data_IF_868828456074
#
_entry.id   IF_868828456074
#
_cell.length_a   1.000
_cell.length_b   1.000
_cell.length_c   1.000
_cell.angle_alpha   90.00
_cell.angle_beta   90.00
_cell.angle_gamma   90.00
#
_symmetry.space_group_name_H-M   'P 1'
#
loop_
_entity.id
_entity.type
_entity.pdbx_description
1 polymer ?
#
# COMPACT_ATOMS: atom_id res chain seq x y z
N UNK A 1 -4.74 -0.32 -34.41
CA UNK A 1 -4.42 -0.33 -32.87
C UNK A 1 -2.72 -0.47 -32.65
N UNK A 2 -2.45 0.21 -32.01
CA UNK A 2 -0.79 -0.15 -31.31
C UNK A 2 -1.24 -0.60 -29.88
N UNK A 3 -0.87 -1.81 -30.01
CA UNK A 3 -0.95 -2.69 -28.80
C UNK A 3 0.70 -2.55 -28.05
N UNK A 4 0.45 -1.99 -26.65
CA UNK A 4 1.58 -1.64 -26.14
C UNK A 4 1.86 -3.27 -25.33
N UNK A 5 3.41 -3.37 -25.49
CA UNK A 5 3.30 -4.93 -24.45
C UNK A 5 3.48 -4.60 -23.49
N UNK A 6 2.80 -5.55 -22.52
CA UNK A 6 2.46 -5.80 -20.63
C UNK A 6 3.41 -4.95 -20.05
N UNK A 7 5.07 -5.56 -20.44
CA UNK A 7 6.08 -5.07 -20.00
C UNK A 7 6.35 -4.03 -19.97
N UNK A 8 5.80 -2.65 -21.00
CA UNK A 8 6.71 -1.71 -21.13
C UNK A 8 5.13 -0.89 -20.48
N UNK A 9 3.81 -1.53 -20.25
CA UNK A 9 2.64 -0.63 -19.74
C UNK A 9 2.87 -1.18 -17.76
N UNK A 10 4.12 -2.20 -17.30
CA UNK A 10 3.88 -2.11 -16.33
C UNK A 10 5.01 -1.13 -15.32
N UNK A 11 6.27 -1.25 -16.70
CA UNK A 11 7.36 -0.35 -15.94
C UNK A 11 6.20 1.03 -16.36
N UNK A 12 5.81 1.71 -16.93
CA UNK A 12 5.05 2.94 -16.61
C UNK A 12 4.79 2.75 -15.22
N UNK A 13 3.59 2.02 -15.29
CA UNK A 13 2.53 1.79 -13.66
C UNK A 13 3.45 2.23 -13.01
N UNK A 14 4.80 1.13 -12.88
CA UNK A 14 5.86 1.27 -11.54
C UNK A 14 6.34 2.82 -11.56
N UNK A 15 6.57 3.16 -12.44
CA UNK A 15 7.31 4.54 -12.27
C UNK A 15 6.25 5.44 -11.57
N UNK A 16 5.05 5.55 -12.18
CA UNK A 16 4.09 6.38 -11.56
C UNK A 16 3.64 5.74 -9.93
N UNK A 17 3.83 5.01 -9.68
CA UNK A 17 3.78 3.93 -8.36
C UNK A 17 5.19 4.65 -7.67
N UNK A 18 6.01 4.82 -8.03
CA UNK A 18 7.53 5.01 -7.34
C UNK A 18 7.05 6.59 -7.22
N UNK A 19 5.78 7.47 -7.55
CA UNK A 19 6.15 8.64 -7.19
C UNK A 19 4.70 9.34 -5.95
N UNK A 20 3.88 8.14 -5.93
CA UNK A 20 3.17 7.89 -5.06
C UNK A 20 1.89 7.24 -5.15
N UNK A 21 1.36 6.16 -4.01
CA UNK A 21 0.84 5.51 -4.38
C UNK A 21 -0.63 5.62 -4.97
N UNK A 22 -1.14 6.95 -4.66
CA UNK A 22 -2.57 7.18 -5.46
C UNK A 22 -2.70 7.98 -6.59
N UNK A 23 -1.45 7.83 -7.26
CA UNK A 23 -1.41 7.57 -8.61
C UNK A 23 -1.43 6.50 -9.50
N UNK A 24 -1.65 5.75 -8.77
CA UNK A 24 -2.40 4.40 -9.10
C UNK A 24 -3.63 3.94 -9.69
N UNK A 25 -4.50 4.80 -8.59
CA UNK A 25 -6.11 4.54 -7.96
C UNK A 25 -6.61 4.90 -9.13
N UNK A 26 -6.13 5.79 -10.74
CA UNK A 26 -6.93 5.76 -11.66
C UNK A 26 -6.89 4.54 -12.54
N UNK A 27 -5.39 3.87 -12.46
CA UNK A 27 -5.64 2.65 -13.05
C UNK A 27 -6.39 1.47 -12.68
N UNK A 28 -6.39 1.69 -11.74
CA UNK A 28 -7.55 0.61 -10.84
C UNK A 28 -9.03 0.72 -11.44
N UNK A 29 -9.17 1.95 -11.53
CA UNK A 29 -10.52 2.54 -12.04
C UNK A 29 -10.74 2.07 -13.29
N UNK A 30 -9.84 2.33 -14.18
CA UNK A 30 -10.10 1.84 -15.92
C UNK A 30 -10.26 0.67 -16.38
N UNK A 31 -9.95 -0.62 -15.28
CA UNK A 31 -10.72 -1.44 -15.38
C UNK A 31 -9.30 -3.01 -14.88
N UNK A 32 -10.26 -4.14 -15.36
CA UNK A 32 -9.61 -5.49 -15.10
C UNK A 32 -7.76 -5.55 -15.53
N UNK A 33 -7.73 -5.30 -16.77
CA UNK A 33 -5.89 -5.40 -17.04
C UNK A 33 -5.18 -4.37 -16.14
N UNK A 34 -5.41 -3.12 -16.00
CA UNK A 34 -4.75 -2.20 -15.17
C UNK A 34 -4.66 -2.56 -13.98
N UNK A 35 -5.49 -2.95 -13.17
CA UNK A 35 -5.60 -3.50 -11.90
C UNK A 35 -5.00 -4.53 -11.37
N UNK A 36 -5.09 -5.69 -12.88
CA UNK A 36 -3.65 -6.38 -12.53
C UNK A 36 -2.33 -6.43 -12.48
N UNK A 37 -1.92 -5.15 -13.36
CA UNK A 37 -0.61 -4.96 -13.15
C UNK A 37 -0.20 -3.63 -12.43
N UNK A 38 -1.25 -3.10 -11.69
CA UNK A 38 -1.31 -2.76 -10.19
C UNK A 38 -0.67 -3.38 -9.21
N UNK A 39 -1.65 -4.41 -9.29
CA UNK A 39 -1.19 -5.38 -8.12
C UNK A 39 0.04 -5.83 -8.60
N UNK A 40 0.75 -6.11 -9.48
CA UNK A 40 2.04 -6.96 -10.07
C UNK A 40 3.16 -7.05 -8.72
N UNK A 41 3.88 -8.00 -8.65
CA UNK A 41 4.66 -7.84 -7.56
C UNK A 41 6.02 -6.69 -7.58
N UNK A 42 6.17 -6.40 -9.04
CA UNK A 42 7.37 -5.11 -9.73
C UNK A 42 6.31 -3.99 -9.11
N UNK A 43 5.26 -3.84 -9.15
CA UNK A 43 4.51 -2.12 -8.86
C UNK A 43 4.93 -2.32 -7.51
N UNK A 44 4.11 -3.27 -6.93
CA UNK A 44 3.81 -3.22 -5.38
C UNK A 44 4.86 -3.60 -4.38
N UNK A 45 6.25 -3.81 -4.80
CA UNK A 45 7.59 -3.60 -4.23
C UNK A 45 8.38 -2.69 -4.68
N UNK A 46 8.08 -1.71 -5.49
CA UNK A 46 8.76 -0.16 -5.85
C UNK A 46 7.94 0.77 -5.66
N UNK A 47 6.23 1.04 -4.87
CA UNK A 47 5.30 1.57 -4.78
C UNK A 47 5.71 2.85 -3.90
N UNK A 48 5.71 4.41 -4.24
CA UNK A 48 6.17 4.87 -2.63
C UNK A 48 4.98 5.20 -1.57
N UNK A 49 5.20 4.88 -0.74
CA UNK A 49 4.37 4.61 0.71
C UNK A 49 4.51 5.39 1.71
N UNK A 50 5.62 6.43 1.42
CA UNK A 50 5.81 7.73 2.48
C UNK A 50 4.57 8.65 2.97
N UNK A 51 3.38 8.60 2.26
CA UNK A 51 2.17 9.42 2.52
C UNK A 51 1.89 8.13 4.00
N UNK A 52 1.77 6.61 3.35
CA UNK A 52 1.14 6.39 4.92
C UNK A 52 2.35 6.65 6.38
N UNK A 53 3.48 7.09 6.26
CA UNK A 53 4.08 7.27 7.19
C UNK A 53 3.90 8.42 8.01
N UNK A 54 3.33 9.96 7.21
CA UNK A 54 2.90 10.77 7.18
C UNK A 54 1.27 10.96 7.86
N UNK A 55 0.90 10.61 7.11
CA UNK A 55 -0.98 10.45 7.73
C UNK A 55 -1.03 9.03 8.06
N UNK A 56 -0.70 8.33 8.92
CA UNK A 56 -1.09 7.23 10.09
C UNK A 56 -2.48 6.43 9.82
N UNK A 57 -3.58 7.35 9.22
CA UNK A 57 -4.67 7.68 9.09
C UNK A 57 -4.98 6.89 7.97
N UNK A 58 -4.04 6.82 7.30
CA UNK A 58 -4.23 6.02 5.67
C UNK A 58 -3.73 4.56 5.95
N UNK A 59 -3.19 4.10 6.95
CA UNK A 59 -3.02 2.60 7.75
C UNK A 59 -3.95 2.06 8.75
N UNK A 60 -5.19 2.58 9.19
CA UNK A 60 -5.88 2.22 10.09
C UNK A 60 -6.51 1.09 9.60
N UNK A 61 -7.46 0.35 10.65
CA UNK A 61 -8.56 -0.54 9.89
C UNK A 61 -9.59 -0.16 8.95
N UNK A 62 -9.74 1.22 9.40
CA UNK A 62 -11.04 1.40 8.69
C UNK A 62 -10.57 2.43 7.42
N UNK A 63 -9.35 2.04 7.14
CA UNK A 63 -8.97 3.14 5.75
C UNK A 63 -9.31 2.30 4.52
N UNK A 64 -9.62 2.99 3.46
CA UNK A 64 -9.46 2.11 2.34
C UNK A 64 -8.33 1.89 1.19
N UNK A 65 -7.35 2.86 1.58
CA UNK A 65 -6.20 2.37 1.31
C UNK A 65 -5.05 1.25 2.12
N UNK A 66 -5.83 0.34 3.28
CA UNK A 66 -5.29 -0.45 3.97
C UNK A 66 -5.08 -1.69 3.49
N UNK A 67 -6.02 -1.97 2.60
CA UNK A 67 -6.03 -3.60 1.81
C UNK A 67 -4.72 -3.32 0.80
N UNK A 68 -4.79 -2.12 0.31
CA UNK A 68 -3.22 -1.93 -0.73
C UNK A 68 -2.12 -1.98 0.00
N UNK A 69 -2.05 -1.41 1.44
CA UNK A 69 -1.03 -1.21 2.36
C UNK A 69 -0.20 -2.75 2.45
N UNK A 70 -1.37 -3.61 2.83
CA UNK A 70 -1.27 -4.99 3.39
C UNK A 70 -1.02 -6.05 2.26
N UNK A 71 -1.19 -5.71 0.75
CA UNK A 71 -1.01 -6.43 -0.37
C UNK A 71 0.78 -6.23 -0.17
N UNK A 72 0.75 -4.83 -0.60
CA UNK A 72 2.30 -4.11 -0.48
C UNK A 72 3.63 -5.31 0.62
N UNK A 73 2.57 -5.42 1.62
CA UNK A 73 3.71 -5.90 2.94
C UNK A 73 3.77 -7.49 2.63
N UNK A 74 2.72 -7.82 1.84
CA UNK A 74 2.37 -9.37 1.61
C UNK A 74 3.69 -9.67 0.54
N UNK A 75 3.71 -8.89 -0.33
CA UNK A 75 4.33 -9.59 -1.38
C UNK A 75 6.23 -8.41 -1.13
N UNK A 76 6.63 -7.61 0.29
CA UNK A 76 7.62 -7.82 0.73
C UNK A 76 8.02 -6.54 0.81
N UNK A 77 7.38 -6.06 0.47
CA UNK A 77 7.96 -4.14 0.97
C UNK A 77 8.24 -3.66 1.87
N UNK A 78 8.99 -3.20 2.31
CA UNK A 78 9.64 -3.11 3.67
C UNK A 78 9.57 -2.05 4.17
N UNK A 79 8.73 -0.61 3.45
CA UNK A 79 7.91 0.35 4.27
C UNK A 79 6.59 -0.14 4.65
N UNK A 80 6.13 -0.63 3.62
CA UNK A 80 4.75 -1.43 4.24
C UNK A 80 4.74 -2.46 5.63
N UNK A 81 6.04 -3.51 5.09
CA UNK A 81 5.82 -4.17 6.50
C UNK A 81 6.45 -3.04 8.30
N UNK A 82 7.33 -2.58 7.75
CA UNK A 82 7.71 -0.95 8.96
C UNK A 82 6.15 -0.82 9.84
N UNK A 83 5.21 -0.37 8.38
CA UNK A 83 4.31 0.77 9.19
C UNK A 83 3.18 -0.28 9.91
N UNK A 84 3.18 -1.65 9.32
CA UNK A 84 2.22 -2.82 9.75
C UNK A 84 2.62 -2.82 11.48
N UNK A 85 4.09 -3.28 11.12
CA UNK A 85 4.69 -3.51 12.71
C UNK A 85 4.35 -2.66 13.87
N UNK A 86 4.78 -1.33 13.24
CA UNK A 86 4.54 -0.05 13.97
C UNK A 86 3.06 -0.39 14.71
N UNK A 87 2.11 -0.05 13.84
CA UNK A 87 0.90 0.14 13.83
C UNK A 87 0.17 -1.05 15.19
N UNK A 88 0.94 -2.57 14.84
CA UNK A 88 0.66 -3.67 15.43
C UNK A 88 1.08 -3.26 17.13
N UNK A 89 2.51 -2.75 17.00
CA UNK A 89 3.02 -2.07 18.51
C UNK A 89 2.00 -1.14 18.85
N UNK A 90 1.94 -0.26 18.56
CA UNK A 90 1.03 0.96 18.65
C UNK A 90 -0.21 0.38 20.24
N UNK A 91 -1.07 -1.03 18.93
CA UNK A 91 -2.21 -1.13 19.32
C UNK A 91 -2.09 -2.31 20.94
N UNK A 92 -1.23 -2.97 20.78
CA UNK A 92 -0.60 -3.85 21.89
C UNK A 92 0.00 -2.68 23.56
N UNK A 93 0.44 -1.73 22.72
CA UNK A 93 0.78 -0.85 23.97
C UNK A 93 -0.65 0.10 24.57
N UNK A 94 -1.45 0.44 23.54
CA UNK A 94 -2.72 0.71 23.92
C UNK A 94 -3.54 0.21 24.67
N UNK A 95 -3.68 -1.14 24.21
CA UNK A 95 -4.49 -2.19 24.89
C UNK A 95 -4.17 -2.63 26.74
N UNK A 96 -2.46 -2.43 26.27
CA UNK A 96 -2.14 -2.86 27.81
C UNK A 96 -2.32 -1.52 29.11
N UNK A 97 -2.07 -0.02 28.40
CA UNK A 97 -2.48 0.79 29.20
C UNK A 97 -3.76 1.02 29.33
N UNK A 98 -4.31 1.03 28.49
CA UNK A 98 -6.31 0.51 29.21
C UNK A 98 -6.55 -0.54 30.03
N UNK A 99 -5.87 -1.52 30.00
CA UNK A 99 -5.74 -2.50 31.05
C UNK A 99 -5.31 -1.78 32.52
N UNK A 100 -4.13 -1.14 32.55
CA UNK A 100 -3.77 -0.57 33.29
C UNK A 100 -4.63 0.62 34.14
N UNK A 101 -5.10 1.16 33.62
CA UNK A 101 -6.11 2.36 33.73
C UNK A 101 -7.82 1.81 34.65
N UNK A 102 -8.15 0.71 33.93
CA UNK A 102 -8.81 0.07 34.84
C UNK A 102 -8.70 -0.76 35.86
N UNK A 103 -7.89 -0.98 36.65
CA UNK A 103 -7.68 -1.51 37.69
C UNK A 103 -7.07 -0.07 38.77
#
# INVERSE_FOLDING_TARGET
>A
MSFIPNPLITDIIRRIGSEGFRYLGPFIAVGPCFKEIVYSREVLLDVDLDEFMFNTRLGREESIYRPFLLRCAAEGHKTARYIESLRRLTNTVATFLRRCLEK
#
